data_IF_718313550297
#
_entry.id   IF_718313550297
#
_cell.length_a   1.000
_cell.length_b   1.000
_cell.length_c   1.000
_cell.angle_alpha   90.00
_cell.angle_beta   90.00
_cell.angle_gamma   90.00
#
_symmetry.space_group_name_H-M   'P 1'
#
loop_
_entity.id
_entity.type
_entity.pdbx_description
1 polymer ?
#
# COMPACT_ATOMS: atom_id res chain seq x y z
N UNK A 1 -10.43 -6.24 2.37
CA UNK A 1 -8.76 -6.81 2.30
C UNK A 1 -9.18 -8.21 2.29
N UNK A 2 -8.38 -8.47 0.84
CA UNK A 2 -8.14 -9.53 0.31
C UNK A 2 -7.30 -10.14 1.34
N UNK A 3 -7.69 -11.77 0.99
CA UNK A 3 -7.14 -13.07 1.83
C UNK A 3 -5.79 -13.33 1.18
N UNK A 4 -5.89 -13.06 -0.16
CA UNK A 4 -4.38 -13.70 -0.84
C UNK A 4 -3.94 -12.72 -1.49
N UNK A 5 -2.89 -12.11 -1.10
CA UNK A 5 -2.23 -11.32 -2.65
C UNK A 5 -1.96 -11.51 -3.69
N UNK A 6 -1.68 -10.52 -4.72
CA UNK A 6 -1.82 -10.86 -5.97
C UNK A 6 -0.04 -11.35 -6.07
N UNK A 7 -0.39 -12.52 -7.53
CA UNK A 7 1.09 -13.18 -7.95
C UNK A 7 2.38 -11.88 -8.01
N UNK A 8 1.87 -10.61 -8.70
CA UNK A 8 3.20 -9.61 -8.51
C UNK A 8 3.70 -8.88 -7.77
N UNK A 9 2.53 -9.09 -6.54
CA UNK A 9 3.30 -8.69 -5.21
C UNK A 9 4.08 -9.58 -4.32
N UNK A 10 3.85 -10.94 -4.39
CA UNK A 10 4.65 -11.71 -3.90
C UNK A 10 5.79 -11.59 -4.31
N UNK A 11 6.00 -11.65 -6.08
CA UNK A 11 7.28 -11.56 -6.51
C UNK A 11 8.01 -9.98 -6.19
N UNK A 12 7.43 -8.98 -5.63
CA UNK A 12 7.82 -8.15 -5.35
C UNK A 12 8.29 -8.35 -3.93
N UNK A 13 7.92 -9.03 -3.07
CA UNK A 13 8.23 -9.06 -1.85
C UNK A 13 9.09 -9.75 -1.53
N UNK A 14 9.28 -10.96 -2.17
CA UNK A 14 11.08 -12.00 -2.29
C UNK A 14 11.69 -11.56 -3.31
N UNK A 15 12.23 -9.89 -3.34
CA UNK A 15 13.08 -9.26 -3.79
C UNK A 15 13.21 -8.24 -2.61
N UNK A 16 12.92 -7.90 -1.33
CA UNK A 16 13.11 -7.29 -0.59
C UNK A 16 14.40 -8.22 0.01
N UNK A 17 15.26 -7.35 0.60
CA UNK A 17 16.54 -7.67 1.61
C UNK A 17 15.82 -7.60 2.92
N UNK A 18 16.35 -8.09 3.80
CA UNK A 18 16.18 -8.34 5.08
C UNK A 18 15.80 -7.03 5.93
N UNK A 19 16.56 -6.13 5.53
CA UNK A 19 16.16 -4.64 6.42
C UNK A 19 14.68 -4.20 5.99
N UNK A 20 14.72 -4.23 4.28
CA UNK A 20 13.30 -3.48 3.54
C UNK A 20 12.32 -4.69 4.17
N UNK A 21 12.41 -5.59 4.62
CA UNK A 21 11.56 -6.63 4.56
C UNK A 21 11.39 -6.38 6.37
N UNK A 22 12.14 -6.36 7.27
CA UNK A 22 11.82 -5.42 8.79
C UNK A 22 11.34 -4.21 8.84
N UNK A 23 11.39 -3.05 8.47
CA UNK A 23 10.92 -2.27 7.83
C UNK A 23 9.65 -1.97 7.71
N UNK A 24 9.20 -3.06 6.60
CA UNK A 24 8.05 -3.11 5.92
C UNK A 24 6.89 -4.10 7.48
N UNK A 25 7.30 -4.72 7.60
CA UNK A 25 6.73 -5.87 8.81
C UNK A 25 6.31 -4.53 9.90
N UNK A 26 7.22 -3.98 10.16
CA UNK A 26 7.10 -3.10 11.30
C UNK A 26 6.16 -2.03 11.16
N UNK A 27 5.94 -1.65 10.39
CA UNK A 27 4.66 -0.83 10.13
C UNK A 27 3.85 -0.69 8.79
N UNK A 28 3.35 -2.28 9.12
CA UNK A 28 2.23 -3.44 8.66
C UNK A 28 0.79 -3.05 9.12
N UNK A 29 0.03 -2.84 8.61
CA UNK A 29 -1.27 -2.63 9.26
C UNK A 29 -1.67 -3.97 10.55
N UNK A 30 -2.24 -2.95 11.84
CA UNK A 30 -2.24 -4.05 12.57
C UNK A 30 -3.16 -5.19 12.73
N UNK A 31 -4.01 -5.66 11.72
CA UNK A 31 -5.22 -6.70 11.09
C UNK A 31 -4.19 -7.47 10.34
N UNK A 32 -3.18 -7.32 9.52
CA UNK A 32 -2.39 -7.64 9.08
C UNK A 32 -1.21 -9.26 9.90
N UNK A 33 -0.71 -7.79 10.89
CA UNK A 33 0.47 -8.53 12.38
C UNK A 33 -0.10 -9.59 13.33
N UNK A 34 -2.27 -9.32 13.46
CA UNK A 34 -2.47 -10.00 13.82
C UNK A 34 -3.05 -11.47 13.21
N UNK A 35 -3.02 -11.67 11.82
CA UNK A 35 -3.36 -12.75 11.27
C UNK A 35 -1.83 -13.23 11.03
N UNK A 36 -0.85 -12.63 10.86
CA UNK A 36 0.73 -13.38 10.92
C UNK A 36 0.71 -14.27 12.64
N UNK A 37 -0.05 -13.49 13.53
CA UNK A 37 0.20 -14.23 14.97
C UNK A 37 -0.48 -15.09 15.32
N UNK A 38 -1.81 -15.50 14.39
CA UNK A 38 -2.94 -16.48 13.93
C UNK A 38 -2.16 -17.39 13.60
N UNK A 39 -1.64 -17.26 12.62
CA UNK A 39 -0.65 -18.38 11.51
C UNK A 39 -1.58 -18.70 10.37
N UNK A 40 -2.53 -17.80 10.23
CA UNK A 40 -3.41 -17.41 9.16
C UNK A 40 -2.74 -16.95 7.53
N UNK A 41 -1.65 -16.03 7.98
CA UNK A 41 -0.31 -15.74 6.62
C UNK A 41 0.66 -16.39 6.89
N UNK A 42 1.61 -16.14 5.88
CA UNK A 42 2.91 -16.10 6.10
C UNK A 42 3.42 -14.61 5.98
N UNK A 43 4.77 -14.44 6.86
CA UNK A 43 5.52 -13.56 6.81
C UNK A 43 5.52 -12.57 5.17
N UNK A 44 5.76 -13.50 4.17
CA UNK A 44 6.07 -13.54 2.43
C UNK A 44 4.42 -12.46 2.25
N UNK A 45 3.63 -13.56 3.13
CA UNK A 45 1.74 -13.06 2.16
C UNK A 45 1.77 -11.44 3.18
N UNK A 46 2.09 -11.60 4.15
CA UNK A 46 2.06 -9.84 5.06
C UNK A 46 2.56 -8.61 4.30
N UNK A 47 4.22 -9.36 3.78
CA UNK A 47 4.68 -8.56 2.97
C UNK A 47 3.81 -7.83 1.80
N UNK A 48 3.80 -9.19 0.72
CA UNK A 48 2.73 -8.55 -0.52
C UNK A 48 1.92 -8.23 0.01
N UNK A 49 0.63 -8.64 0.41
CA UNK A 49 -0.15 -7.47 1.00
C UNK A 49 -0.12 -5.82 1.92
N UNK A 50 0.79 -5.83 2.13
CA UNK A 50 1.08 -4.98 3.00
C UNK A 50 1.64 -4.08 1.91
N UNK A 51 2.41 -4.49 0.45
CA UNK A 51 2.76 -3.28 -0.45
C UNK A 51 1.84 -3.12 -1.81
N UNK A 52 0.91 -4.10 -1.66
CA UNK A 52 -0.45 -4.25 -2.51
C UNK A 52 -1.17 -2.86 -1.95
N UNK A 53 -1.53 -3.13 -0.51
CA UNK A 53 -2.28 -1.68 0.48
C UNK A 53 -1.32 -0.24 0.21
N UNK A 54 -0.25 0.01 0.21
CA UNK A 54 1.02 0.97 0.25
C UNK A 54 0.55 1.37 -1.16
N UNK A 55 0.50 0.72 -1.71
CA UNK A 55 0.34 0.92 -3.90
C UNK A 55 -0.74 1.79 -3.92
N UNK A 56 -2.24 0.87 -3.58
CA UNK A 56 -3.41 1.34 -3.35
C UNK A 56 -3.66 2.73 -2.90
N UNK A 57 -3.18 2.99 -1.69
CA UNK A 57 -3.54 4.07 -0.76
C UNK A 57 -2.22 5.20 -1.50
N UNK A 58 -1.42 4.99 -2.70
CA UNK A 58 -0.91 5.81 -3.03
C UNK A 58 -1.21 6.60 -4.16
N UNK A 59 -1.93 5.76 -5.12
CA UNK A 59 -2.65 5.71 -6.25
C UNK A 59 -3.70 6.69 -5.83
N UNK A 60 -4.94 6.24 -4.84
CA UNK A 60 -5.60 6.80 -4.36
C UNK A 60 -5.10 8.66 -3.86
N UNK A 61 -4.29 8.56 -3.58
CA UNK A 61 -3.36 10.17 -2.75
C UNK A 61 -2.68 10.73 -3.91
N UNK A 62 -2.39 10.29 -5.05
CA UNK A 62 -2.29 11.07 -6.42
C UNK A 62 -3.39 11.70 -6.89
N UNK A 63 -4.96 10.86 -6.98
CA UNK A 63 -5.72 10.93 -8.12
C UNK A 63 -6.67 11.92 -7.46
N UNK A 64 -6.65 11.69 -5.62
CA UNK A 64 -7.19 13.10 -4.90
C UNK A 64 -6.08 14.91 -4.96
N UNK A 65 -5.07 14.44 -5.15
CA UNK A 65 -4.14 15.70 -5.21
C UNK A 65 -3.80 16.12 -6.36
N UNK A 66 -4.38 15.54 -7.74
CA UNK A 66 -4.40 15.86 -9.02
C UNK A 66 -5.45 16.43 -8.99
N UNK A 67 -6.63 15.77 -8.69
CA UNK A 67 -8.25 16.54 -8.34
C UNK A 67 -8.59 17.84 -7.68
N UNK A 68 -7.74 17.95 -6.76
CA UNK A 68 -7.70 19.22 -6.17
C UNK A 68 -6.68 20.43 -6.98
N UNK A 69 -5.59 19.94 -7.59
CA UNK A 69 -4.99 20.51 -8.21
C UNK A 69 -5.72 21.28 -9.41
N UNK A 70 -6.35 20.55 -10.12
CA UNK A 70 -7.40 20.55 -11.29
C UNK A 70 -8.83 21.77 -10.62
N UNK A 71 -9.30 21.67 -9.71
CA UNK A 71 -10.12 22.60 -9.03
C UNK A 71 -9.43 24.08 -8.97
N UNK A 72 -8.38 23.95 -8.80
CA UNK A 72 -7.94 25.73 -7.99
C UNK A 72 -7.53 25.82 -9.37
N UNK A 73 -7.08 25.05 -10.25
CA UNK A 73 -6.79 26.14 -11.78
C UNK A 73 -7.84 26.46 -12.29
N UNK A 74 -9.09 25.99 -12.17
CA UNK A 74 -10.39 26.28 -12.83
C UNK A 74 -11.21 27.12 -11.83
N UNK A 75 -10.63 27.26 -10.83
CA UNK A 75 -11.07 28.38 -9.62
C UNK A 75 -10.65 29.57 -10.02
N UNK A 76 -9.01 29.98 -10.55
CA UNK A 76 -8.48 30.66 -11.23
C UNK A 76 -8.92 31.03 -12.38
N UNK A 77 -8.87 30.10 -13.13
CA UNK A 77 -9.66 30.70 -14.83
C UNK A 77 -11.05 31.56 -14.05
N UNK A 78 -11.54 31.34 -13.60
CA UNK A 78 -13.15 31.60 -13.42
C UNK A 78 -12.87 32.93 -12.59
N UNK A 79 -12.20 33.60 -12.17
CA UNK A 79 -11.71 34.50 -11.34
C UNK A 79 -11.03 35.38 -11.63
N UNK A 80 -10.71 35.47 -13.30
CA UNK A 80 -9.96 36.07 -14.08
C UNK A 80 -10.46 36.44 -15.20
#
# INVERSE_FOLDING_TARGET
MKKTPSAEYIEKAKLLDEEAAERLLSRARSKLVRRLDDRKLTPLDVMALQLEIEDEDLNEWRERVAEIHQAEVKKKSKSK
#
